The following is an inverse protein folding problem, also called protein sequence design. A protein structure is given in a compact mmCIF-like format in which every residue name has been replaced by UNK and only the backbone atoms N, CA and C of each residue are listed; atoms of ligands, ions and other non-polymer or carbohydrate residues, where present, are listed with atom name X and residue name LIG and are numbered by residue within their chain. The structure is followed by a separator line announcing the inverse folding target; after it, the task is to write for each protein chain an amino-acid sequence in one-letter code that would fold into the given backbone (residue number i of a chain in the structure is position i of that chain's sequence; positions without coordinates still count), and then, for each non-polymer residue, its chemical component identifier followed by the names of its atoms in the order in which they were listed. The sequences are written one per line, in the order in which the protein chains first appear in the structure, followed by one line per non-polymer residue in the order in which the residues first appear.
data_IF_872937168019
#
_entry.id   IF_872937168019
#
_cell.length_a   1.000
_cell.length_b   1.000
_cell.length_c   1.000
_cell.angle_alpha   90.00
_cell.angle_beta   90.00
_cell.angle_gamma   90.00
#
_symmetry.space_group_name_H-M   'P 1'
#
loop_
_entity.id
_entity.type
_entity.pdbx_description
1 polymer ?
#
# COMPACT_ATOMS: atom_id res chain seq x y z
N UNK A 1 -29.78 -1.66 -4.28
CA UNK A 1 -29.02 -2.26 -3.82
C UNK A 1 -29.19 -3.89 -3.25
N UNK A 2 -29.17 -4.95 -4.45
CA UNK A 2 -29.48 -6.21 -3.84
C UNK A 2 -28.77 -6.98 -3.02
N UNK A 3 -29.51 -7.56 -2.20
CA UNK A 3 -28.31 -8.53 -1.41
C UNK A 3 -27.31 -9.14 -1.64
N UNK A 4 -27.23 -9.38 -2.81
CA UNK A 4 -26.43 -10.26 -2.92
C UNK A 4 -24.79 -9.25 -3.32
N UNK A 5 -25.05 -7.69 -3.45
CA UNK A 5 -24.04 -6.94 -3.73
C UNK A 5 -23.58 -6.58 -2.39
N UNK A 6 -24.55 -6.51 -1.57
CA UNK A 6 -24.41 -6.08 0.19
C UNK A 6 -22.98 -7.17 0.89
N UNK A 7 -23.39 -8.21 0.14
CA UNK A 7 -22.09 -9.42 0.99
C UNK A 7 -21.02 -8.81 0.26
N UNK A 8 -20.79 -9.06 -0.95
CA UNK A 8 -19.78 -8.87 -1.87
C UNK A 8 -18.89 -7.26 -1.33
N UNK A 9 -19.62 -6.54 -1.32
CA UNK A 9 -19.16 -5.10 -0.53
C UNK A 9 -18.43 -5.11 0.60
N UNK A 10 -19.12 -6.47 1.80
CA UNK A 10 -18.41 -6.86 3.08
C UNK A 10 -17.04 -7.45 2.72
N UNK A 11 -16.80 -8.70 2.06
CA UNK A 11 -15.83 -9.27 1.76
C UNK A 11 -14.62 -7.90 1.25
N UNK A 12 -14.68 -7.26 0.07
CA UNK A 12 -14.32 -6.55 -0.13
C UNK A 12 -13.68 -5.47 0.90
N UNK A 13 -14.64 -4.89 1.42
CA UNK A 13 -14.41 -4.37 2.58
C UNK A 13 -13.17 -5.15 3.83
N UNK A 14 -13.46 -6.45 4.15
CA UNK A 14 -12.41 -7.16 4.87
C UNK A 14 -11.24 -7.54 4.48
N UNK A 15 -11.47 -7.54 3.30
CA UNK A 15 -9.70 -7.44 2.40
C UNK A 15 -9.05 -6.29 2.26
N UNK A 16 -9.66 -5.63 1.93
CA UNK A 16 -9.17 -4.00 2.13
C UNK A 16 -9.10 -3.25 3.69
N UNK A 17 -9.36 -3.66 4.63
CA UNK A 17 -9.24 -3.72 6.02
C UNK A 17 -7.62 -4.63 6.44
N UNK A 18 -7.91 -5.68 6.00
CA UNK A 18 -6.53 -6.58 6.21
C UNK A 18 -5.67 -6.02 5.69
N UNK A 19 -5.62 -6.18 4.20
CA UNK A 19 -4.46 -4.75 3.63
C UNK A 19 -3.98 -3.66 4.36
N UNK A 20 -4.95 -2.82 5.03
CA UNK A 20 -4.62 -1.32 5.23
C UNK A 20 -3.82 -1.81 6.59
N UNK A 21 -4.29 -2.86 7.07
CA UNK A 21 -3.58 -3.27 8.68
C UNK A 21 -2.25 -3.51 8.42
N UNK A 22 -1.91 -4.75 7.44
CA UNK A 22 -0.57 -4.78 6.85
C UNK A 22 0.40 -3.46 6.39
N UNK A 23 -0.02 -2.65 5.59
CA UNK A 23 0.43 -1.49 5.30
C UNK A 23 0.63 -0.44 5.98
N UNK A 24 0.01 -0.69 7.14
CA UNK A 24 0.73 0.29 8.23
C UNK A 24 1.76 -0.28 9.34
N UNK A 25 1.43 -1.38 9.12
CA UNK A 25 2.58 -2.38 9.88
C UNK A 25 4.17 -2.00 8.69
N UNK A 26 3.57 -2.06 7.66
CA UNK A 26 4.94 -2.04 6.69
C UNK A 26 5.96 -1.01 7.05
N UNK A 27 5.10 0.28 6.63
CA UNK A 27 5.29 1.88 6.27
C UNK A 27 5.89 2.15 7.87
N UNK A 28 5.01 2.12 9.14
CA UNK A 28 5.11 2.93 10.09
C UNK A 28 6.43 1.93 10.92
N UNK A 29 6.04 0.75 11.32
CA UNK A 29 6.41 -0.44 12.18
C UNK A 29 7.63 -1.18 11.42
N UNK A 30 7.49 -1.40 9.80
CA UNK A 30 8.49 -2.34 9.13
C UNK A 30 8.67 -3.36 9.27
N UNK A 31 7.59 -4.14 9.75
CA UNK A 31 7.65 -5.28 10.38
C UNK A 31 7.86 -5.92 11.33
N UNK A 32 8.24 -4.56 12.06
CA UNK A 32 9.03 -4.84 13.51
C UNK A 32 8.05 -5.85 14.47
N UNK A 33 8.31 -6.64 15.21
CA UNK A 33 7.40 -7.50 16.25
C UNK A 33 7.55 -6.79 17.61
N UNK A 34 8.51 -6.16 17.35
CA UNK A 34 9.11 -5.37 18.94
C UNK A 34 9.59 -4.42 19.10
N UNK A 35 9.67 -3.58 20.49
CA UNK A 35 9.50 -1.96 19.70
C UNK A 35 10.76 -1.87 19.45
N UNK A 36 11.72 -2.30 20.21
CA UNK A 36 13.47 -2.18 20.18
C UNK A 36 13.48 -2.24 18.95
N UNK A 37 13.17 -3.20 17.62
CA UNK A 37 13.03 -3.41 16.22
C UNK A 37 12.91 -2.01 15.63
N UNK A 38 11.86 -1.13 16.30
CA UNK A 38 11.37 0.20 15.26
C UNK A 38 12.68 1.01 15.35
N UNK A 39 13.25 1.97 14.07
CA UNK A 39 13.93 2.57 14.42
C UNK A 39 13.69 4.12 15.23
N UNK A 40 14.82 4.52 15.76
CA UNK A 40 14.83 5.99 16.32
C UNK A 40 15.56 6.86 15.32
N UNK A 41 14.96 6.98 14.60
CA UNK A 41 15.47 8.24 13.47
C UNK A 41 14.62 9.23 13.78
N UNK A 42 15.07 10.07 13.31
CA UNK A 42 14.09 11.32 12.94
C UNK A 42 14.59 12.69 11.48
N UNK A 43 14.17 12.64 10.92
CA UNK A 43 14.31 13.37 9.72
C UNK A 43 13.40 14.09 8.80
N UNK A 44 13.98 15.11 7.99
CA UNK A 44 12.67 15.30 7.17
C UNK A 44 13.20 15.71 5.87
N UNK A 45 12.88 15.21 4.79
CA UNK A 45 13.54 15.12 2.97
C UNK A 45 12.44 15.53 2.25
N UNK A 46 12.91 16.88 2.01
CA UNK A 46 11.78 17.66 1.10
C UNK A 46 12.04 17.55 -0.16
N UNK A 47 13.39 17.51 -0.85
CA UNK A 47 13.87 17.50 -2.31
C UNK A 47 13.82 16.05 -2.80
N UNK A 48 12.52 15.62 -3.81
CA UNK A 48 12.33 14.55 -4.24
C UNK A 48 13.60 13.97 -4.90
N UNK A 49 13.77 12.71 -4.55
CA UNK A 49 14.89 12.05 -4.82
C UNK A 49 16.29 12.40 -5.03
N UNK A 50 16.28 13.28 -4.03
CA UNK A 50 17.74 13.80 -3.46
C UNK A 50 18.28 12.09 -2.51
N UNK A 51 17.63 11.67 -2.41
CA UNK A 51 18.70 10.42 -1.73
C UNK A 51 18.52 9.51 -2.24
N UNK A 52 18.17 9.39 -4.22
CA UNK A 52 18.41 8.08 -5.02
C UNK A 52 19.41 8.87 -5.61
N UNK A 53 20.35 9.75 -5.29
CA UNK A 53 21.00 10.43 -6.32
C UNK A 53 22.17 9.39 -5.93
N UNK A 54 22.39 8.29 -6.27
CA UNK A 54 23.20 7.19 -6.98
C UNK A 54 24.15 6.96 -5.48
N UNK A 55 23.71 5.77 -4.83
CA UNK A 55 24.81 4.77 -4.40
C UNK A 55 24.98 3.87 -5.28
N UNK A 56 26.53 3.49 -5.92
CA UNK A 56 27.11 2.62 -6.71
C UNK A 56 26.82 2.23 -7.87
N UNK A 57 26.54 2.91 -8.61
CA UNK A 57 25.64 3.11 -10.15
C UNK A 57 24.56 2.57 -10.45
N UNK A 58 23.86 1.67 -9.59
CA UNK A 58 22.47 1.37 -9.54
C UNK A 58 21.85 2.32 -8.85
N UNK A 59 20.73 2.81 -10.15
CA UNK A 59 19.95 3.69 -9.45
C UNK A 59 18.74 2.80 -8.22
N UNK A 60 18.70 3.93 -7.14
CA UNK A 60 17.18 3.27 -6.20
C UNK A 60 15.95 3.01 -7.27
N UNK A 61 15.83 2.76 -8.52
CA UNK A 61 14.59 1.93 -9.21
C UNK A 61 13.99 1.30 -8.86
N UNK A 62 14.73 -0.07 -7.84
CA UNK A 62 13.83 -0.96 -6.53
C UNK A 62 13.12 -0.06 -5.73
N UNK A 63 13.60 0.53 -4.84
CA UNK A 63 13.17 1.50 -3.79
C UNK A 63 11.84 2.50 -4.25
N UNK A 64 11.84 2.64 -5.51
CA UNK A 64 11.46 3.61 -6.27
C UNK A 64 9.43 2.61 -6.55
N UNK A 65 10.03 1.55 -7.65
CA UNK A 65 9.10 0.38 -7.49
C UNK A 65 8.63 -0.18 -6.47
N UNK A 66 9.23 -0.37 -5.08
CA UNK A 66 8.61 -0.95 -4.57
C UNK A 66 7.55 -0.18 -3.94
N UNK A 67 8.03 0.68 -3.69
CA UNK A 67 6.71 2.00 -3.01
C UNK A 67 5.63 2.25 -4.01
N UNK A 68 6.01 2.38 -4.91
CA UNK A 68 4.84 2.37 -6.15
C UNK A 68 3.88 0.94 -6.08
N UNK A 69 4.32 -0.55 -6.09
CA UNK A 69 3.92 -1.36 -5.44
C UNK A 69 2.93 -1.67 -4.53
N UNK A 70 3.60 -1.28 -3.56
CA UNK A 70 3.27 -1.06 -2.03
C UNK A 70 1.63 -0.64 -2.12
N UNK A 71 1.41 0.84 -2.71
CA UNK A 71 0.18 1.39 -3.11
C UNK A 71 -0.82 0.96 -3.86
N UNK A 72 -0.32 -0.06 -5.24
CA UNK A 72 -1.36 -0.18 -6.18
C UNK A 72 -2.08 -1.36 -5.98
N UNK A 73 -2.62 -2.04 -4.53
CA UNK A 73 -3.49 -2.45 -4.64
C UNK A 73 -4.57 -1.41 -4.06
N UNK A 74 -4.22 -0.43 -2.82
CA UNK A 74 -5.27 0.59 -2.58
C UNK A 74 -5.74 1.06 -3.92
N UNK A 75 -5.37 2.14 -4.63
CA UNK A 75 -5.72 2.08 -5.66
C UNK A 75 -6.67 1.22 -6.42
N UNK A 76 -6.71 0.42 -6.76
CA UNK A 76 -7.34 -1.11 -6.53
C UNK A 76 -8.97 -1.44 -6.22
N UNK A 77 -8.61 -1.14 -4.78
CA UNK A 77 -9.82 -1.22 -4.14
C UNK A 77 -10.36 0.06 -3.70
N UNK A 78 -9.66 1.23 -3.44
CA UNK A 78 -10.46 2.29 -3.57
C UNK A 78 -11.56 2.29 -4.44
N UNK A 79 -11.14 2.22 -6.01
CA UNK A 79 -11.66 1.83 -6.84
C UNK A 79 -12.87 1.25 -6.74
N UNK A 80 -12.71 0.15 -6.18
CA UNK A 80 -13.74 -0.99 -6.23
C UNK A 80 -14.96 -0.83 -5.22
N UNK A 81 -14.38 -0.13 -4.38
CA UNK A 81 -15.64 0.60 -3.28
C UNK A 81 -16.04 1.69 -3.32
N UNK A 82 -15.24 2.62 -4.28
CA UNK A 82 -15.81 3.97 -4.60
C UNK A 82 -15.98 3.91 -6.12
N UNK A 83 -16.76 3.80 -6.76
CA UNK A 83 -16.30 3.48 -8.57
C UNK A 83 -17.09 4.52 -9.28
N UNK A 84 -18.23 5.07 -8.30
CA UNK A 84 -19.20 6.52 -9.29
C UNK A 84 -18.07 7.51 -8.35
N UNK A 85 -16.89 7.24 -7.47
CA UNK A 85 -16.22 8.55 -7.26
C UNK A 85 -15.61 9.33 -8.47
N UNK A 86 -15.39 10.59 -8.59
CA UNK A 86 -14.33 11.57 -9.31
C UNK A 86 -12.86 10.37 -8.92
N UNK A 87 -11.65 10.27 -10.16
CA UNK A 87 -10.31 9.68 -9.82
C UNK A 87 -9.67 10.39 -8.58
N UNK A 88 -10.09 11.92 -9.60
CA UNK A 88 -9.53 13.11 -8.44
C UNK A 88 -9.67 12.71 -6.93
N UNK A 89 -10.58 12.87 -6.46
CA UNK A 89 -10.74 11.99 -5.02
C UNK A 89 -10.15 10.40 -4.48
N UNK A 90 -9.93 9.71 -5.41
CA UNK A 90 -9.54 8.85 -4.68
C UNK A 90 -8.10 8.91 -5.20
N UNK A 91 -7.20 9.64 -5.78
CA UNK A 91 -6.06 9.82 -5.69
C UNK A 91 -5.58 11.16 -4.64
N UNK A 92 -6.61 11.67 -4.05
CA UNK A 92 -6.69 12.78 -3.41
C UNK A 92 -6.33 11.49 -1.87
N UNK A 93 -7.42 11.02 -1.96
CA UNK A 93 -7.43 9.18 -0.46
C UNK A 93 -5.95 8.96 -0.66
N UNK A 94 -5.42 8.79 -1.86
CA UNK A 94 -4.01 7.85 -1.74
C UNK A 94 -2.90 8.62 -1.24
N UNK A 95 -2.99 10.30 -1.97
CA UNK A 95 -1.91 11.29 -1.71
C UNK A 95 -1.80 11.94 -0.11
N UNK A 96 -3.25 11.96 0.40
CA UNK A 96 -3.55 11.90 1.66
C UNK A 96 -3.37 10.44 3.13
N UNK A 97 -3.29 9.65 2.52
CA UNK A 97 -2.38 8.54 3.50
C UNK A 97 -1.27 8.53 3.50
N UNK A 98 -0.94 9.08 2.16
CA UNK A 98 0.47 8.39 2.41
C UNK A 98 1.21 9.60 3.25
N UNK A 99 0.90 10.81 2.66
CA UNK A 99 1.33 11.78 3.64
C UNK A 99 0.59 11.46 5.09
N UNK A 100 0.27 11.08 5.47
CA UNK A 100 -0.64 10.67 6.72
C UNK A 100 0.99 9.91 7.31
N UNK A 101 1.31 8.94 6.69
CA UNK A 101 2.06 7.68 7.35
C UNK A 101 3.70 9.12 7.21
N UNK A 102 3.58 9.45 6.43
CA UNK A 102 4.92 10.32 6.55
C UNK A 102 5.00 11.22 7.65
N UNK A 103 3.81 12.03 8.14
CA UNK A 103 3.82 12.81 8.65
C UNK A 103 3.69 11.88 10.71
N UNK A 104 3.37 10.66 10.49
CA UNK A 104 3.18 10.29 11.48
C UNK A 104 5.00 9.62 11.90
N UNK A 105 5.48 9.07 10.92
CA UNK A 105 6.99 8.70 10.84
C UNK A 105 7.92 9.91 11.55
N UNK A 106 7.30 10.90 11.25
CA UNK A 106 8.22 12.32 11.48
C UNK A 106 7.81 12.71 13.37
N UNK A 107 6.74 12.57 13.61
CA UNK A 107 5.78 13.20 15.03
C UNK A 107 6.59 11.93 15.72
N UNK A 108 6.11 10.52 15.61
CA UNK A 108 6.87 8.98 16.89
C UNK A 108 8.17 9.45 16.48
N UNK A 109 9.27 9.89 15.23
CA UNK A 109 10.29 9.64 15.69
C UNK A 109 10.71 7.97 15.24
N UNK A 110 9.80 7.52 14.32
CA UNK A 110 9.87 5.94 13.77
C UNK A 110 10.76 5.47 12.48
N UNK A 111 10.58 7.16 11.62
CA UNK A 111 11.52 7.22 10.42
C UNK A 111 11.43 8.83 10.22
N UNK A 112 12.18 8.25 8.72
CA UNK A 112 12.79 9.79 8.13
C UNK A 112 11.78 9.98 7.11
N UNK A 113 10.68 11.33 7.24
CA UNK A 113 9.81 11.30 6.38
C UNK A 113 10.42 12.34 4.90
N UNK A 114 9.98 11.23 3.78
CA UNK A 114 10.73 11.82 2.14
C UNK A 114 9.36 11.63 1.82
N UNK A 115 9.20 13.44 1.07
CA UNK A 115 8.71 13.68 -0.26
C UNK A 115 8.45 12.72 -1.03
N UNK A 116 9.46 11.46 -2.01
CA UNK A 116 9.77 10.77 -2.68
C UNK A 116 8.32 9.61 -2.39
N UNK A 117 8.39 9.15 -0.89
CA UNK A 117 7.29 8.18 -0.36
C UNK A 117 5.95 8.83 -0.85
N UNK A 118 5.36 9.75 -0.47
CA UNK A 118 4.65 10.44 -0.77
C UNK A 118 4.25 10.45 -2.42
N UNK A 119 4.76 11.08 -3.16
CA UNK A 119 4.71 10.54 -4.52
C UNK A 119 4.60 9.53 -5.27
N UNK A 120 5.88 8.41 -4.58
CA UNK A 120 5.75 7.07 -5.08
C UNK A 120 4.30 6.33 -5.00
N UNK A 121 4.39 5.97 -4.12
CA UNK A 121 2.69 5.56 -3.43
C UNK A 121 1.65 6.48 -3.88
N UNK A 122 1.58 7.66 -4.48
CA UNK A 122 0.46 8.44 -5.17
C UNK A 122 0.35 7.93 -6.28
N UNK A 123 1.71 7.98 -7.30
CA UNK A 123 1.92 7.33 -8.41
C UNK A 123 1.73 5.72 -8.77
N UNK A 124 1.91 4.76 -7.33
CA UNK A 124 1.12 3.21 -7.58
C UNK A 124 -0.55 3.03 -7.08
N UNK A 125 -0.97 3.76 -6.28
CA UNK A 125 -2.37 4.18 -6.89
C UNK A 125 -2.75 4.40 -7.85
N UNK A 126 -2.62 5.32 -8.69
CA UNK A 126 -3.15 5.67 -9.39
C UNK A 126 -2.51 4.49 -10.72
N UNK A 127 -1.39 4.17 -10.92
CA UNK A 127 -1.89 2.79 -11.52
C UNK A 127 -2.54 1.85 -11.10
N UNK A 128 -3.13 1.65 -9.77
CA UNK A 128 -3.92 0.95 -9.40
C UNK A 128 -5.40 1.29 -9.76
N UNK A 129 -5.53 2.45 -9.67
CA UNK A 129 -6.78 3.03 -9.97
C UNK A 129 -7.30 2.89 -12.01
N UNK A 130 -6.03 3.20 -12.40
CA UNK A 130 -6.23 2.43 -14.41
C UNK A 130 -6.45 1.53 -14.21
N UNK A 131 -5.66 0.56 -13.59
CA UNK A 131 -6.12 -1.15 -13.54
C UNK A 131 -7.28 -1.33 -13.39
N UNK A 132 -7.82 -0.74 -12.11
CA UNK A 132 -9.15 -1.16 -11.80
C UNK A 132 -10.22 -0.96 -12.99
N UNK A 133 -10.29 0.56 -13.97
CA UNK A 133 -11.20 0.92 -15.01
C UNK A 133 -10.59 -0.13 -15.73
N UNK A 134 -9.17 -0.66 -16.18
CA UNK A 134 -9.22 -1.54 -17.40
C UNK A 134 -10.17 -2.64 -16.97
N UNK A 135 -9.64 -3.24 -16.15
CA UNK A 135 -10.49 -4.61 -15.02
C UNK A 135 -12.02 -4.16 -15.96
N UNK A 136 -12.46 -3.40 -15.12
CA UNK A 136 -13.94 -2.91 -15.46
C UNK A 136 -14.38 -2.61 -16.56
N UNK A 137 -13.68 -2.03 -17.82
CA UNK A 137 -14.18 -2.23 -18.83
C UNK A 137 -14.08 -4.02 -19.61
N UNK A 138 -13.11 -4.81 -19.05
CA UNK A 138 -13.02 -6.36 -19.67
C UNK A 138 -14.40 -7.17 -18.78
N UNK A 139 -14.15 -6.84 -16.99
CA UNK A 139 -14.93 -8.03 -16.53
C UNK A 139 -16.34 -7.24 -15.84
N UNK A 140 -16.60 -5.67 -16.03
CA UNK A 140 -17.92 -5.51 -15.52
C UNK A 140 -18.14 -5.52 -14.01
N UNK A 141 -19.48 -5.88 -14.05
CA UNK A 141 -19.93 -6.42 -12.78
C UNK A 141 -19.25 -7.75 -12.00
N UNK A 142 -17.82 -8.19 -12.74
CA UNK A 142 -17.31 -9.58 -12.11
C UNK A 142 -16.02 -8.57 -11.35
N UNK A 143 -15.75 -7.56 -11.69
CA UNK A 143 -14.48 -6.61 -11.27
C UNK A 143 -13.98 -6.66 -9.81
N UNK A 144 -14.88 -6.05 -9.06
CA UNK A 144 -15.00 -6.15 -7.54
C UNK A 144 -14.67 -7.67 -7.10
N UNK A 145 -15.32 -8.70 -7.58
CA UNK A 145 -14.88 -10.05 -6.84
C UNK A 145 -13.71 -10.20 -7.12
N UNK A 146 -13.37 -10.26 -8.93
CA UNK A 146 -11.76 -10.95 -8.91
C UNK A 146 -11.05 -10.03 -8.05
N UNK A 147 -11.16 -8.67 -7.89
CA UNK A 147 -10.10 -7.85 -6.65
C UNK A 147 -10.30 -8.46 -5.46
N UNK A 148 -11.74 -8.87 -5.41
CA UNK A 148 -11.55 -9.29 -3.69
C UNK A 148 -10.98 -11.05 -4.05
N UNK A 149 -10.83 -11.72 -4.76
CA UNK A 149 -10.04 -13.17 -4.80
C UNK A 149 -8.28 -12.85 -4.69
N UNK A 150 -8.21 -12.02 -5.53
CA UNK A 150 -7.15 -11.96 -5.96
C UNK A 150 -6.65 -11.27 -4.74
N UNK A 151 -6.73 -10.12 -3.85
CA UNK A 151 -6.55 -9.51 -2.64
C UNK A 151 -6.39 -10.69 -1.55
N UNK A 152 -7.52 -10.98 -1.22
CA UNK A 152 -7.15 -12.34 0.01
C UNK A 152 -6.52 -13.43 -0.33
N UNK A 153 -6.03 -13.81 -2.23
CA UNK A 153 -5.40 -15.15 -2.13
C UNK A 153 -3.71 -14.11 -2.04
N UNK A 154 -3.54 -12.81 -2.36
CA UNK A 154 -2.28 -12.34 -2.17
C UNK A 154 -2.15 -12.43 -0.72
N UNK A 155 -2.36 -11.59 0.08
CA UNK A 155 -2.69 -11.25 1.68
C UNK A 155 -2.18 -13.18 2.28
N UNK A 156 -3.13 -14.46 2.25
CA UNK A 156 -2.78 -15.49 2.59
C UNK A 156 -1.32 -15.59 2.23
N UNK A 157 -0.47 -16.00 1.14
CA UNK A 157 0.35 -16.03 0.53
C UNK A 157 1.35 -15.34 1.12
N UNK A 158 1.02 -14.00 1.47
CA UNK A 158 2.03 -13.16 1.86
C UNK A 158 2.36 -13.46 3.51
N UNK A 159 1.11 -13.52 4.20
CA UNK A 159 1.09 -13.70 5.41
C UNK A 159 2.29 -14.82 5.77
N UNK A 160 1.73 -16.00 4.74
CA UNK A 160 2.09 -16.88 4.83
C UNK A 160 3.98 -17.28 4.72
N UNK A 161 4.31 -16.26 3.59
CA UNK A 161 6.36 -16.11 3.63
C UNK A 161 6.36 -15.43 4.86
N UNK A 162 5.69 -14.35 5.52
CA UNK A 162 5.99 -14.01 6.68
C UNK A 162 6.60 -14.86 7.55
N UNK A 163 4.97 -15.72 7.92
CA UNK A 163 5.05 -16.83 9.41
C UNK A 163 6.29 -17.69 9.00
N UNK A 164 6.83 -17.85 7.55
CA UNK A 164 8.16 -18.64 7.29
C UNK A 164 9.56 -18.10 7.46
N UNK A 165 9.49 -16.54 7.41
CA UNK A 165 10.28 -16.09 7.71
C UNK A 165 10.72 -15.60 8.83
N UNK A 166 9.65 -15.45 9.55
CA UNK A 166 9.76 -15.12 10.79
C UNK A 166 10.55 -17.14 12.06
N UNK A 167 9.31 -17.61 11.44
CA UNK A 167 10.09 -18.73 11.95
C UNK A 167 11.24 -19.59 11.72
N UNK A 168 12.04 -19.10 10.66
CA UNK A 168 13.32 -19.59 10.20
C UNK A 168 14.09 -18.59 11.42
N UNK A 169 13.44 -17.83 11.26
CA UNK A 169 14.76 -16.21 11.87
C UNK A 169 14.90 -16.24 13.40
N UNK A 170 13.86 -17.55 14.29
CA UNK A 170 13.62 -17.66 15.45
C UNK A 170 14.23 -19.45 15.51
N UNK A 171 15.09 -19.84 14.66
CA UNK A 171 15.21 -21.83 14.65
C UNK A 171 17.23 -21.48 14.51
N UNK A 172 17.57 -20.24 14.56
CA UNK A 172 19.00 -19.68 14.53
C UNK A 172 19.41 -18.63 15.39
#
# INVERSE_FOLDING_TARGET
MTWKNEKKSKALLVVFGIYLALLVWCILFKFALRPEEIPHLRGINLVPYAASVVVNGKVQISEIIENMLVFLPFGLCISAIYPDSEIQNRILLASGLSLFFEVTQYIFAIGASDITDVIDNTLGAVIGILLYLGMKKIWKEKTGKIITILGAVLEVLFLALLFFTFAANRMF
#
